data_IF_628360147479
#
_entry.id   IF_628360147479
#
_cell.length_a   1.000
_cell.length_b   1.000
_cell.length_c   1.000
_cell.angle_alpha   90.00
_cell.angle_beta   90.00
_cell.angle_gamma   90.00
#
_symmetry.space_group_name_H-M   'P 1'
#
loop_
_entity.id
_entity.type
_entity.pdbx_description
1 polymer ?
#
# COMPACT_ATOMS: atom_id res chain seq x y z
N UNK A 1 -6.66 -15.99 -6.99
CA UNK A 1 -6.98 -14.79 -6.76
C UNK A 1 -7.17 -14.00 -8.00
N UNK A 2 -8.15 -13.77 -8.67
CA UNK A 2 -7.96 -12.98 -9.86
C UNK A 2 -7.11 -11.69 -10.19
N UNK A 3 -6.38 -11.42 -11.31
CA UNK A 3 -5.85 -10.95 -11.56
C UNK A 3 -6.91 -9.25 -11.84
N UNK A 4 -6.72 -8.13 -10.98
CA UNK A 4 -7.58 -7.04 -11.83
C UNK A 4 -6.71 -6.14 -12.30
N UNK A 5 -7.30 -5.29 -14.03
CA UNK A 5 -6.12 -4.32 -14.28
C UNK A 5 -7.10 -2.70 -14.21
N UNK A 6 -6.67 -2.24 -13.52
CA UNK A 6 -7.52 -0.60 -13.55
C UNK A 6 -7.88 0.00 -14.54
N UNK A 7 -8.91 0.18 -14.34
CA UNK A 7 -9.37 1.73 -15.47
C UNK A 7 -8.91 2.93 -15.39
N UNK A 8 -8.54 3.30 -14.24
CA UNK A 8 -8.33 4.88 -14.32
C UNK A 8 -6.53 4.57 -15.22
N UNK A 9 -6.30 5.89 -16.06
CA UNK A 9 -4.81 6.19 -16.59
C UNK A 9 -4.31 7.17 -15.52
N UNK A 10 -3.65 6.81 -14.98
CA UNK A 10 -2.24 7.42 -14.28
C UNK A 10 -1.89 8.77 -15.18
N UNK A 11 -1.93 9.80 -15.24
CA UNK A 11 -1.45 11.06 -15.64
C UNK A 11 0.48 10.87 -15.43
N UNK A 12 0.57 10.83 -14.72
CA UNK A 12 1.72 10.94 -13.81
C UNK A 12 2.25 11.97 -13.20
N UNK A 13 1.52 12.87 -12.80
CA UNK A 13 1.15 14.10 -11.81
C UNK A 13 0.41 13.80 -10.67
N UNK A 14 -0.01 12.82 -10.70
CA UNK A 14 -0.94 12.13 -9.25
C UNK A 14 -0.31 12.57 -8.20
N UNK A 15 -0.80 13.35 -7.04
CA UNK A 15 -0.54 13.10 -5.93
C UNK A 15 -1.30 12.65 -4.36
N UNK A 16 -0.95 11.89 -3.75
CA UNK A 16 -1.99 11.27 -2.25
C UNK A 16 -2.01 12.10 -1.65
N UNK A 17 -2.72 12.37 -1.35
CA UNK A 17 -2.46 13.23 0.39
C UNK A 17 -3.52 12.23 1.43
N UNK A 18 -2.33 11.51 2.34
CA UNK A 18 -2.83 10.68 3.22
C UNK A 18 -3.02 11.07 4.58
N UNK A 19 -4.48 11.42 4.82
CA UNK A 19 -4.20 12.29 6.11
C UNK A 19 -4.66 11.15 7.10
N UNK A 20 -3.82 11.58 8.17
CA UNK A 20 -3.40 10.70 9.27
C UNK A 20 -4.20 11.65 10.85
N UNK A 21 -4.13 10.53 11.75
CA UNK A 21 -4.10 11.66 13.12
C UNK A 21 -3.08 12.21 13.56
N UNK A 22 -2.13 12.10 13.05
CA UNK A 22 -0.78 12.73 13.33
C UNK A 22 -0.43 13.71 12.16
N UNK A 23 -1.14 14.25 11.14
CA UNK A 23 -1.11 15.29 10.08
C UNK A 23 -1.47 14.92 8.98
N UNK A 24 -1.25 15.25 7.92
CA UNK A 24 -1.07 14.68 6.09
C UNK A 24 0.31 14.40 5.94
N UNK A 25 0.60 13.21 4.82
CA UNK A 25 1.37 12.47 4.44
C UNK A 25 1.01 13.27 2.68
N UNK A 26 2.06 13.76 2.07
CA UNK A 26 1.40 13.90 0.36
C UNK A 26 3.08 13.14 0.01
N UNK A 27 2.36 12.08 -1.06
CA UNK A 27 3.01 11.66 -1.75
C UNK A 27 2.88 11.88 -3.31
N UNK A 28 4.12 12.40 -4.05
CA UNK A 28 3.74 11.89 -5.70
C UNK A 28 3.62 10.25 -6.15
N UNK A 29 2.80 10.04 -6.61
CA UNK A 29 2.71 9.01 -7.38
C UNK A 29 3.69 8.72 -9.10
N UNK A 30 4.01 7.57 -8.73
CA UNK A 30 4.72 7.46 -9.73
C UNK A 30 4.17 6.95 -11.50
N UNK A 31 2.98 7.58 -11.99
CA UNK A 31 1.76 6.46 -12.90
C UNK A 31 2.87 6.09 -14.27
N UNK A 32 3.70 7.19 -14.37
CA UNK A 32 4.52 6.82 -15.53
C UNK A 32 5.11 5.87 -15.84
N UNK A 33 5.79 5.08 -14.60
CA UNK A 33 6.32 3.54 -14.03
C UNK A 33 5.81 2.97 -13.56
N UNK A 34 4.66 2.74 -13.01
CA UNK A 34 3.90 1.78 -12.18
C UNK A 34 2.35 1.85 -12.69
N UNK A 35 2.28 2.19 -14.27
CA UNK A 35 0.47 2.80 -13.92
C UNK A 35 -0.61 1.59 -13.87
N UNK A 36 -0.33 0.66 -13.67
CA UNK A 36 -1.19 -0.40 -12.61
C UNK A 36 -1.26 -0.12 -11.21
N UNK A 37 -0.41 -0.26 -10.89
CA UNK A 37 -0.03 -0.05 -9.22
C UNK A 37 -0.96 1.16 -9.01
N UNK A 38 -0.20 2.49 -9.78
CA UNK A 38 -1.07 4.04 -9.64
C UNK A 38 -2.34 3.94 -9.50
N UNK A 39 -3.03 3.92 -10.49
CA UNK A 39 -3.92 3.51 -11.09
C UNK A 39 -4.76 2.65 -10.02
N UNK A 40 -4.61 1.64 -9.61
CA UNK A 40 -5.68 0.74 -8.27
C UNK A 40 -5.43 1.41 -7.61
N UNK A 41 -4.01 2.53 -6.65
CA UNK A 41 -4.28 2.78 -5.71
C UNK A 41 -5.10 4.64 -5.62
N UNK A 42 -5.37 4.77 -6.69
CA UNK A 42 -5.91 6.09 -7.08
C UNK A 42 -7.59 5.48 -7.09
N UNK A 43 -7.73 4.23 -7.73
CA UNK A 43 -9.32 3.76 -7.64
C UNK A 43 -10.07 3.98 -6.40
N UNK A 44 -8.60 2.56 -5.11
CA UNK A 44 -9.07 2.47 -4.20
C UNK A 44 -9.37 3.89 -3.33
N UNK A 45 -8.50 4.83 -3.42
CA UNK A 45 -8.65 6.60 -3.34
C UNK A 45 -10.04 6.46 -2.99
N UNK A 46 -10.44 6.57 -4.28
CA UNK A 46 -11.46 7.47 -4.86
C UNK A 46 -12.76 6.80 -4.36
N UNK A 47 -13.00 5.37 -4.06
CA UNK A 47 -13.84 4.27 -3.63
C UNK A 47 -14.33 5.08 -1.98
N UNK A 48 -13.19 5.30 -1.52
CA UNK A 48 -13.09 5.53 0.10
C UNK A 48 -12.59 4.00 0.98
N UNK A 49 -11.55 3.88 -0.15
CA UNK A 49 -11.30 1.90 0.85
C UNK A 49 -10.15 2.32 1.86
N UNK A 50 -9.46 2.87 1.98
CA UNK A 50 -8.62 3.42 2.71
C UNK A 50 -8.87 4.08 3.70
N UNK A 51 -10.58 5.21 3.74
CA UNK A 51 -10.68 5.30 4.70
C UNK A 51 -10.94 4.80 6.30
N UNK A 52 -10.81 4.79 7.21
CA UNK A 52 -10.42 4.26 8.66
C UNK A 52 -9.74 3.57 8.93
N UNK A 53 -9.18 3.10 7.68
CA UNK A 53 -7.75 1.87 7.55
C UNK A 53 -6.26 2.53 9.08
N UNK A 54 -5.92 1.60 9.29
CA UNK A 54 -4.99 1.81 10.49
C UNK A 54 -3.26 1.20 9.77
N UNK A 55 -2.23 1.84 10.15
CA UNK A 55 -0.70 1.44 10.17
C UNK A 55 -0.77 0.66 11.01
N UNK A 56 -0.65 -0.52 10.73
CA UNK A 56 -0.77 -1.94 11.11
C UNK A 56 0.50 -2.42 12.03
N UNK A 57 1.72 -1.72 11.25
CA UNK A 57 2.86 -2.16 10.97
C UNK A 57 4.20 -1.78 11.12
N UNK A 58 4.75 -1.27 12.10
CA UNK A 58 6.01 -0.65 12.40
C UNK A 58 7.53 -1.18 12.24
N UNK A 59 7.78 -1.04 11.49
CA UNK A 59 9.47 -1.89 11.79
C UNK A 59 10.31 -0.33 11.51
N UNK A 60 11.09 0.06 12.92
CA UNK A 60 12.06 1.11 12.92
C UNK A 60 12.82 1.25 11.69
N UNK A 61 13.46 2.11 11.15
CA UNK A 61 14.62 2.33 10.62
C UNK A 61 13.99 1.38 9.15
N UNK A 62 13.10 0.61 9.11
CA UNK A 62 12.22 -0.10 7.90
C UNK A 62 11.64 0.36 6.98
N UNK A 63 10.56 0.03 7.79
CA UNK A 63 8.81 0.57 6.81
C UNK A 63 8.01 0.84 7.74
N UNK A 64 6.88 1.31 7.64
CA UNK A 64 5.52 1.89 8.03
C UNK A 64 4.66 1.48 6.86
N UNK A 65 3.50 0.17 7.27
CA UNK A 65 2.39 -0.46 6.79
C UNK A 65 0.92 -0.45 7.06
N UNK A 66 0.28 0.10 5.79
CA UNK A 66 -1.03 -0.01 6.09
C UNK A 66 -1.72 -0.32 4.74
N UNK A 67 -2.77 0.03 4.85
CA UNK A 67 -4.16 -0.58 3.99
C UNK A 67 -4.50 -1.39 4.15
N UNK A 68 -4.65 -2.60 5.01
CA UNK A 68 -4.98 -3.79 4.90
C UNK A 68 -6.84 -3.58 5.43
N UNK A 69 -7.88 -4.02 4.53
CA UNK A 69 -9.10 -3.63 5.12
C UNK A 69 -9.50 -4.37 6.69
N UNK A 70 -8.69 -5.43 6.87
CA UNK A 70 -8.55 -5.73 8.36
C UNK A 70 -9.13 -5.20 9.22
N UNK A 71 -8.26 -3.94 9.48
CA UNK A 71 -7.86 -3.09 10.66
C UNK A 71 -9.09 -1.82 10.52
N UNK A 72 -10.26 -1.91 9.47
CA UNK A 72 -11.48 -0.64 9.86
C UNK A 72 -11.35 -0.71 10.87
N UNK A 73 -12.01 -1.44 11.62
CA UNK A 73 -12.79 -1.57 13.34
C UNK A 73 -11.80 -1.44 14.58
N UNK A 74 -11.07 -1.76 14.05
CA UNK A 74 -9.40 -2.20 14.94
C UNK A 74 -9.19 -0.84 15.79
N UNK A 75 -9.41 -0.89 17.35
CA UNK A 75 -8.79 0.16 18.51
C UNK A 75 -7.31 0.20 18.11
N UNK A 76 -6.92 1.25 18.82
CA UNK A 76 -5.50 1.34 19.08
C UNK A 76 -4.69 0.47 19.86
N UNK A 77 -5.47 0.25 20.84
CA UNK A 77 -4.80 -1.14 21.54
C UNK A 77 -4.43 -2.85 20.88
N UNK A 78 -5.79 -3.10 19.48
CA UNK A 78 -5.61 -3.96 18.75
C UNK A 78 -4.95 -3.67 18.43
N UNK A 79 -4.39 -2.79 17.32
CA UNK A 79 -3.28 -2.22 16.21
C UNK A 79 -2.30 -2.75 17.22
N UNK A 80 -2.06 -1.82 18.29
CA UNK A 80 -0.60 -2.39 19.04
C UNK A 80 -0.44 -3.81 19.16
N UNK A 81 -1.60 -4.33 19.43
CA UNK A 81 -1.40 -6.08 19.73
C UNK A 81 -1.37 -6.92 18.25
N UNK A 82 -1.02 -6.28 17.15
CA UNK A 82 -1.24 -6.84 16.09
C UNK A 82 -2.32 -7.73 15.90
N UNK A 83 -3.31 -7.77 16.65
CA UNK A 83 -4.78 -8.43 16.25
C UNK A 83 -5.69 -8.26 17.11
N UNK A 84 -7.19 -8.09 16.30
CA UNK A 84 -8.32 -8.16 16.99
C UNK A 84 -9.33 -9.49 17.58
N UNK A 85 -9.59 -9.89 18.16
CA UNK A 85 -10.21 -10.86 18.62
C UNK A 85 -11.23 -11.19 17.50
N UNK A 86 -11.69 -12.31 17.00
CA UNK A 86 -12.91 -12.69 16.05
C UNK A 86 -12.58 -12.10 14.43
N UNK A 87 -11.25 -11.24 14.39
CA UNK A 87 -11.28 -10.68 13.12
C UNK A 87 -10.11 -11.26 12.69
N UNK A 88 -10.51 -11.57 11.25
CA UNK A 88 -8.72 -11.99 10.62
C UNK A 88 -7.43 -11.38 10.74
N UNK A 89 -6.35 -12.13 10.66
CA UNK A 89 -5.13 -11.25 10.82
C UNK A 89 -5.00 -9.73 10.39
N UNK A 90 -4.17 -9.00 11.12
CA UNK A 90 -3.96 -7.99 9.96
C UNK A 90 -2.87 -8.16 9.29
N UNK A 91 -2.94 -7.65 7.98
CA UNK A 91 -1.57 -8.04 7.06
C UNK A 91 -2.14 -9.14 5.73
N UNK A 92 -3.31 -9.51 6.28
CA UNK A 92 -3.72 -10.78 5.50
C UNK A 92 -5.24 -10.39 4.58
N UNK A 93 -5.67 -8.91 4.57
CA UNK A 93 -6.33 -8.51 3.88
C UNK A 93 -6.11 -8.03 2.39
N UNK A 94 -6.94 -7.71 1.65
CA UNK A 94 -7.29 -7.31 0.19
C UNK A 94 -8.09 -7.05 -0.46
N UNK A 95 -8.37 -6.44 -1.44
CA UNK A 95 -9.83 -5.94 -2.12
C UNK A 95 -10.56 -6.62 -2.59
N UNK A 96 -10.35 -7.99 -2.80
CA UNK A 96 -10.93 -9.10 -3.45
C UNK A 96 -10.25 -9.39 -4.81
N UNK A 97 -9.15 -8.32 -4.70
CA UNK A 97 -8.33 -8.97 -6.30
C UNK A 97 -6.70 -8.58 -6.08
N UNK A 98 -6.16 -8.94 -6.61
CA UNK A 98 -4.83 -8.92 -6.67
C UNK A 98 -4.72 -8.11 -8.58
N UNK A 99 -3.35 -7.61 -8.54
CA UNK A 99 -2.49 -7.00 -9.59
C UNK A 99 -1.28 -7.09 -9.70
N UNK A 100 -0.89 -7.10 -11.22
CA UNK A 100 0.16 -7.46 -11.57
C UNK A 100 1.58 -6.74 -11.44
N UNK A 101 2.83 -7.71 -11.13
CA UNK A 101 3.64 -7.07 -10.62
C UNK A 101 4.09 -5.92 -11.99
N UNK A 102 5.12 -5.16 -11.47
CA UNK A 102 5.66 -4.15 -12.29
C UNK A 102 7.06 -3.63 -11.99
N UNK A 103 7.22 -4.39 -11.01
CA UNK A 103 8.83 -4.07 -10.81
C UNK A 103 10.03 -4.62 -11.50
N UNK A 104 9.69 -5.31 -12.71
CA UNK A 104 10.40 -5.55 -13.96
C UNK A 104 10.28 -4.71 -15.46
N UNK A 105 9.51 -3.99 -15.09
CA UNK A 105 9.33 -3.20 -16.56
C UNK A 105 9.60 -1.65 -15.85
N UNK A 106 9.27 -1.48 -14.48
CA UNK A 106 9.40 -0.35 -13.95
C UNK A 106 11.17 0.38 -14.25
N UNK A 107 11.44 1.56 -14.77
CA UNK A 107 12.86 1.96 -14.98
C UNK A 107 13.46 2.49 -13.72
N UNK A 108 12.69 3.14 -12.78
CA UNK A 108 12.73 3.44 -11.53
C UNK A 108 12.19 3.29 -10.33
N UNK A 109 12.39 1.73 -10.19
CA UNK A 109 11.91 1.15 -9.34
C UNK A 109 13.32 0.70 -8.41
N UNK A 110 13.07 1.94 -7.36
CA UNK A 110 14.38 1.69 -6.23
C UNK A 110 13.53 2.49 -5.09
N UNK A 111 13.67 2.03 -4.13
CA UNK A 111 13.60 2.00 -2.65
C UNK A 111 14.06 2.38 -1.81
N UNK A 112 13.67 4.20 -2.43
CA UNK A 112 14.75 5.39 -1.52
C UNK A 112 14.24 5.58 -0.08
N UNK A 113 14.40 6.60 0.84
CA UNK A 113 13.49 7.00 2.26
C UNK A 113 12.87 7.77 1.54
N UNK A 114 11.47 7.60 2.39
CA UNK A 114 10.22 8.06 1.94
C UNK A 114 9.58 7.75 0.36
N UNK A 115 9.93 6.14 -0.05
CA UNK A 115 8.86 5.55 -0.89
C UNK A 115 7.76 5.11 -0.31
N UNK A 116 7.03 5.50 -1.12
CA UNK A 116 5.67 4.09 -1.03
C UNK A 116 5.74 3.30 -2.13
N UNK A 117 5.70 1.85 -1.42
CA UNK A 117 5.47 1.22 -2.42
C UNK A 117 4.15 0.15 -2.02
N UNK A 118 3.76 -0.73 -3.06
CA UNK A 118 2.71 -1.73 -2.69
C UNK A 118 3.54 -3.04 -1.76
N UNK A 119 2.60 -3.42 -0.93
CA UNK A 119 2.80 -5.00 0.32
C UNK A 119 2.23 -5.81 -0.86
N UNK A 120 2.91 -7.20 -0.91
CA UNK A 120 3.03 -8.35 -1.72
C UNK A 120 3.36 -9.44 -0.89
N UNK A 121 2.78 -10.53 -1.20
CA UNK A 121 3.35 -11.99 -0.37
C UNK A 121 4.66 -12.28 -1.49
N UNK A 122 5.27 -13.94 -1.25
CA UNK A 122 5.81 -14.08 -2.24
C UNK A 122 5.79 -13.82 -3.45
N UNK A 123 4.79 -14.29 -4.00
CA UNK A 123 3.79 -14.22 -5.59
C UNK A 123 4.71 -13.02 -6.27
N UNK A 124 4.41 -12.72 -6.68
CA UNK A 124 5.14 -11.25 -7.56
C UNK A 124 3.42 -10.40 -8.09
N UNK A 125 2.67 -11.56 -8.28
CA UNK A 125 1.49 -10.70 -8.90
C UNK A 125 0.39 -10.84 -7.23
N UNK A 126 0.50 -10.71 -6.27
CA UNK A 126 -0.58 -10.49 -4.64
C UNK A 126 -0.51 -9.66 -4.58
N UNK A 127 -0.14 -8.40 -4.79
CA UNK A 127 -0.31 -7.34 -4.48
C UNK A 127 -2.08 -6.70 -4.29
N UNK A 128 -2.29 -5.75 -3.63
CA UNK A 128 -3.70 -5.70 -3.60
C UNK A 128 -3.88 -4.17 -3.14
N UNK A 129 -4.30 -3.95 -2.09
CA UNK A 129 -4.53 -2.67 -1.19
C UNK A 129 -3.60 -2.23 -0.25
N UNK A 130 -2.81 -3.23 0.03
CA UNK A 130 -1.57 -2.59 1.19
C UNK A 130 -0.28 -2.02 0.82
N UNK A 131 0.22 -0.89 1.20
CA UNK A 131 1.34 -0.23 0.93
C UNK A 131 2.24 0.07 1.92
N UNK A 132 3.65 0.38 2.10
CA UNK A 132 4.57 0.46 2.81
C UNK A 132 5.21 2.09 2.63
N UNK A 133 5.90 2.65 3.81
CA UNK A 133 6.81 3.68 3.19
C UNK A 133 7.79 2.87 3.92
N UNK A 134 9.33 3.52 2.74
CA UNK A 134 10.45 3.39 3.63
C UNK A 134 11.05 4.32 4.30
N UNK A 135 11.25 3.94 5.82
CA UNK A 135 11.93 4.73 6.64
C UNK A 135 13.58 5.03 6.32
N UNK A 136 13.92 4.87 5.29
CA UNK A 136 15.55 5.01 4.98
C UNK A 136 15.48 4.03 3.69
N UNK A 137 16.69 4.35 2.83
CA UNK A 137 16.63 3.38 1.48
C UNK A 137 16.72 2.11 2.11
N UNK A 138 16.02 1.38 0.83
CA UNK A 138 15.71 -0.07 1.61
C UNK A 138 15.71 -1.18 0.05
N UNK A 139 16.81 -1.12 -0.63
CA UNK A 139 17.03 -1.68 -1.74
C UNK A 139 17.19 -2.84 -2.08
N UNK A 140 16.74 -3.97 -0.86
CA UNK A 140 16.70 -5.17 -1.08
C UNK A 140 15.10 -5.74 -1.28
N UNK A 141 14.59 -4.49 -1.59
CA UNK A 141 12.99 -4.55 -1.90
C UNK A 141 12.62 -4.10 -3.62
N UNK A 142 13.90 -4.05 -3.71
CA UNK A 142 13.71 -3.60 -5.52
C UNK A 142 13.03 -4.82 -5.90
N UNK A 143 13.31 -5.94 -6.04
CA UNK A 143 12.82 -7.07 -6.64
C UNK A 143 11.90 -7.81 -5.83
#
# INVERSE_FOLDING_TARGET
MALYTPEYQPTGEEIAVINTSKGPIRVQLAGNDAPIHVGNFVELAQKGFYDGLKFHRYVPGFVIQGGCPNTREATPEQVAAGRAPGMAPFGTGNPGYSIKEEFTTNPNNSHEDGALAMARSMDPNSAGSQFYLCLGPQHNLDS
#
